data_IF_869954239495
#
_entry.id   IF_869954239495
#
_cell.length_a   1.000
_cell.length_b   1.000
_cell.length_c   1.000
_cell.angle_alpha   90.00
_cell.angle_beta   90.00
_cell.angle_gamma   90.00
#
_symmetry.space_group_name_H-M   'P 1'
#
loop_
_entity.id
_entity.type
_entity.pdbx_description
1 polymer ?
#
# COMPACT_ATOMS: atom_id res chain seq x y z
N UNK A 1 -1.70 27.41 -40.31
CA UNK A 1 -0.73 26.64 -39.92
C UNK A 1 -0.10 27.03 -37.90
N UNK A 2 -1.05 26.53 -37.49
CA UNK A 2 -0.63 27.25 -35.71
C UNK A 2 -1.53 26.53 -34.89
N UNK A 3 -2.22 25.24 -35.51
CA UNK A 3 -3.15 25.01 -34.00
C UNK A 3 -2.94 23.67 -33.89
N UNK A 4 -1.66 22.89 -34.16
CA UNK A 4 -1.57 21.48 -34.21
C UNK A 4 0.02 21.38 -33.03
N UNK A 5 0.15 22.23 -32.05
CA UNK A 5 0.99 22.32 -31.34
C UNK A 5 0.63 21.91 -29.99
N UNK A 6 -0.26 22.27 -29.57
CA UNK A 6 -0.79 22.78 -28.36
C UNK A 6 -1.36 21.41 -27.50
N UNK A 7 -1.63 20.12 -28.27
CA UNK A 7 -1.82 18.99 -28.14
C UNK A 7 -1.02 17.56 -27.25
N UNK A 8 0.61 18.50 -27.39
CA UNK A 8 1.43 17.72 -27.03
C UNK A 8 2.00 18.01 -25.41
N UNK A 9 0.80 18.90 -24.53
CA UNK A 9 1.71 18.88 -23.52
C UNK A 9 0.19 18.78 -22.46
N UNK A 10 -0.63 17.88 -22.75
CA UNK A 10 -1.55 17.51 -21.64
C UNK A 10 -1.43 15.96 -21.06
N UNK A 11 -0.37 15.13 -21.47
CA UNK A 11 0.23 14.32 -20.44
C UNK A 11 0.29 14.59 -19.24
N UNK A 12 -0.16 15.26 -18.12
CA UNK A 12 -0.06 15.22 -16.66
C UNK A 12 0.19 13.84 -16.75
N UNK A 13 1.56 13.47 -16.75
CA UNK A 13 1.74 12.22 -15.74
C UNK A 13 1.29 11.78 -14.08
N UNK A 14 0.54 11.27 -14.19
CA UNK A 14 -0.41 11.06 -12.21
C UNK A 14 1.13 10.92 -11.96
N UNK A 15 1.16 12.19 -11.01
CA UNK A 15 2.40 12.01 -9.94
C UNK A 15 2.50 10.35 -9.51
N UNK A 16 2.82 9.56 -9.50
CA UNK A 16 2.96 8.19 -8.49
C UNK A 16 2.82 8.46 -6.77
N UNK A 17 1.73 8.68 -6.59
CA UNK A 17 1.52 8.54 -4.72
C UNK A 17 2.75 8.38 -4.05
N UNK A 18 3.19 9.28 -3.10
CA UNK A 18 4.48 8.33 -2.44
C UNK A 18 4.22 7.00 -1.31
N UNK A 19 3.19 6.69 -1.01
CA UNK A 19 2.98 5.94 -0.71
C UNK A 19 2.82 4.21 -1.43
N UNK A 20 3.06 4.64 -2.94
CA UNK A 20 2.58 3.29 -4.01
C UNK A 20 3.91 2.52 -3.96
N UNK A 21 4.33 1.38 -4.08
CA UNK A 21 5.02 0.68 -3.97
C UNK A 21 5.50 -0.70 -3.17
N UNK A 22 6.32 -1.41 -3.02
CA UNK A 22 6.37 -2.79 -2.84
C UNK A 22 6.97 -2.07 -1.29
N UNK A 23 6.84 -2.74 -0.28
CA UNK A 23 6.73 -2.54 1.31
C UNK A 23 7.32 -4.07 2.03
N UNK A 24 8.65 -3.74 2.43
CA UNK A 24 9.03 -4.98 2.71
C UNK A 24 8.99 -4.63 4.46
N UNK A 25 8.76 -5.61 5.38
CA UNK A 25 8.43 -5.53 7.04
C UNK A 25 9.65 -5.47 7.14
N UNK A 26 9.76 -4.41 8.22
CA UNK A 26 11.38 -4.75 9.20
C UNK A 26 11.33 -4.82 10.55
N UNK A 27 11.30 -6.18 10.94
CA UNK A 27 11.36 -6.84 11.85
C UNK A 27 9.73 -8.07 11.89
N UNK A 28 9.56 -8.63 13.32
CA UNK A 28 8.34 -9.27 13.92
C UNK A 28 7.42 -8.67 13.59
N UNK A 29 6.38 -8.86 13.60
CA UNK A 29 5.18 -8.19 13.99
C UNK A 29 3.91 -9.20 14.15
N UNK A 30 2.58 -8.86 14.93
CA UNK A 30 1.72 -9.77 15.51
C UNK A 30 1.05 -10.32 13.77
N UNK A 31 1.19 -9.59 12.91
CA UNK A 31 0.12 -10.68 11.52
C UNK A 31 1.04 -11.42 11.24
N UNK A 32 2.57 -11.25 11.58
CA UNK A 32 3.08 -12.34 10.47
C UNK A 32 3.42 -11.60 9.14
N UNK A 33 3.04 -9.93 8.74
CA UNK A 33 3.47 -9.47 7.68
C UNK A 33 4.60 -9.51 7.02
N UNK A 34 4.53 -10.13 5.91
CA UNK A 34 6.49 -9.83 4.97
C UNK A 34 6.27 -8.54 4.49
N UNK A 35 5.17 -8.35 3.63
CA UNK A 35 5.63 -7.38 2.68
C UNK A 35 3.99 -6.67 2.70
N UNK A 36 3.70 -5.79 2.02
CA UNK A 36 2.77 -4.83 1.69
C UNK A 36 3.05 -4.46 -0.46
N UNK A 37 1.95 -4.26 -0.64
CA UNK A 37 2.06 -3.49 -2.08
C UNK A 37 0.77 -2.99 -2.35
N UNK A 38 1.66 -1.48 -2.56
CA UNK A 38 0.30 -0.66 -2.76
C UNK A 38 0.71 -0.17 -3.92
N UNK A 39 -0.60 -0.42 -4.75
CA UNK A 39 -0.60 -0.41 -6.52
C UNK A 39 -1.48 1.22 -6.61
N UNK A 40 -0.75 2.35 -7.49
CA UNK A 40 -1.40 3.37 -7.19
C UNK A 40 -2.77 3.86 -7.64
N UNK A 41 -3.57 2.61 -8.52
CA UNK A 41 -4.54 2.63 -9.03
C UNK A 41 -5.71 2.42 -7.41
N UNK A 42 -5.29 2.47 -6.51
CA UNK A 42 -6.22 2.60 -5.12
C UNK A 42 -6.30 1.50 -4.64
N UNK A 43 -5.38 0.37 -4.89
CA UNK A 43 -5.28 -1.09 -3.80
C UNK A 43 -4.09 -1.44 -3.48
N UNK A 44 -4.06 -2.12 -2.36
CA UNK A 44 -3.39 -2.43 -1.63
C UNK A 44 -3.15 -4.15 -1.28
N UNK A 45 -2.03 -4.49 -1.17
CA UNK A 45 -2.42 -6.21 -0.92
C UNK A 45 -1.35 -6.93 0.20
N UNK A 46 -2.05 -7.61 1.40
CA UNK A 46 -1.09 -7.49 2.24
C UNK A 46 -0.58 -9.51 2.58
N UNK A 47 0.63 -9.53 2.63
CA UNK A 47 0.95 -10.18 2.26
C UNK A 47 1.90 -10.97 3.84
N UNK A 48 1.64 -12.67 3.91
CA UNK A 48 1.84 -13.22 5.13
C UNK A 48 3.20 -14.28 5.16
N UNK A 49 4.14 -14.45 6.05
CA UNK A 49 4.83 -16.18 6.36
C UNK A 49 3.62 -17.42 5.88
N UNK A 50 2.81 -16.89 6.54
CA UNK A 50 2.06 -18.48 6.44
C UNK A 50 1.45 -18.95 4.98
N UNK A 51 1.32 -17.54 4.09
CA UNK A 51 1.16 -18.03 2.38
C UNK A 51 2.37 -17.83 1.91
N UNK A 52 3.82 -17.98 2.25
CA UNK A 52 4.85 -17.73 1.32
C UNK A 52 5.17 -18.94 0.86
N UNK A 53 4.41 -20.45 1.12
CA UNK A 53 5.20 -21.55 1.13
C UNK A 53 4.41 -22.13 -0.45
N UNK A 54 2.83 -21.52 -0.20
CA UNK A 54 1.60 -21.92 -0.60
C UNK A 54 1.29 -21.86 -1.97
N UNK A 55 1.38 -20.04 -2.29
CA UNK A 55 1.12 -19.29 -3.66
C UNK A 55 1.20 -17.94 -3.75
N UNK A 56 2.28 -17.52 -2.77
CA UNK A 56 2.59 -16.11 -2.33
C UNK A 56 0.91 -15.23 -2.71
N UNK A 57 0.18 -15.98 -2.18
CA UNK A 57 -1.23 -14.91 -2.11
C UNK A 57 -1.28 -13.75 -1.13
N UNK A 58 -2.03 -13.05 -1.09
CA UNK A 58 -2.22 -12.24 -0.28
C UNK A 58 -3.07 -12.46 0.58
N UNK A 59 -3.38 -12.03 1.47
CA UNK A 59 -3.73 -12.26 2.82
C UNK A 59 -4.54 -11.52 3.31
N UNK A 60 -5.09 -10.57 3.20
CA UNK A 60 -5.55 -9.23 3.07
C UNK A 60 -5.59 -8.26 1.72
N UNK A 61 -6.98 -8.17 1.50
CA UNK A 61 -7.05 -7.08 -0.07
C UNK A 61 -7.41 -5.89 0.14
N UNK A 62 -7.06 -4.80 -0.05
CA UNK A 62 -7.34 -3.27 0.40
C UNK A 62 -7.71 -2.65 -1.09
N UNK A 63 -8.72 -1.58 -0.73
CA UNK A 63 -8.18 -0.19 -1.13
C UNK A 63 -8.09 0.78 -0.27
N UNK A 64 -7.47 1.67 -0.97
CA UNK A 64 -7.06 2.66 0.01
C UNK A 64 -7.34 4.39 -0.82
N UNK A 65 -7.82 5.24 0.07
CA UNK A 65 -7.42 6.47 -0.32
C UNK A 65 -7.00 7.49 0.87
N UNK A 66 -6.80 8.72 0.30
CA UNK A 66 -5.89 9.68 0.76
C UNK A 66 -6.53 10.15 1.83
N UNK A 67 -5.25 9.68 3.12
CA UNK A 67 -6.07 10.62 4.46
C UNK A 67 -5.23 12.19 4.20
N UNK A 68 -3.81 12.29 4.06
CA UNK A 68 -3.17 13.27 3.75
C UNK A 68 -2.00 12.83 2.87
N UNK A 69 -1.24 13.68 2.26
CA UNK A 69 -0.02 13.48 1.18
C UNK A 69 0.82 12.37 2.08
N UNK A 70 1.08 11.93 2.75
CA UNK A 70 1.94 10.37 3.39
C UNK A 70 1.21 9.82 4.67
N UNK A 71 -0.15 9.58 3.98
CA UNK A 71 -1.00 8.65 4.50
C UNK A 71 -2.25 8.08 4.00
N UNK A 72 -2.12 7.38 4.09
CA UNK A 72 -3.34 6.36 3.50
C UNK A 72 -4.35 5.30 3.98
N UNK A 73 -5.77 5.95 4.06
CA UNK A 73 -6.33 5.01 4.60
C UNK A 73 -6.74 3.54 4.34
N UNK A 74 -6.81 2.71 4.72
CA UNK A 74 -6.73 1.40 4.20
C UNK A 74 -8.17 0.60 4.33
N UNK A 75 -8.70 0.03 3.53
CA UNK A 75 -10.47 -0.72 3.86
C UNK A 75 -9.79 -2.07 3.24
N UNK A 76 -9.33 -2.87 4.31
CA UNK A 76 -9.46 -4.35 3.88
C UNK A 76 -10.26 -5.41 4.13
N UNK A 77 -10.15 -6.64 3.48
CA UNK A 77 -11.29 -7.35 3.98
C UNK A 77 -9.72 -9.25 3.81
N UNK A 78 -10.10 -9.95 4.23
CA UNK A 78 -9.89 -10.85 4.88
C UNK A 78 -9.91 -11.88 3.30
N UNK A 79 -8.84 -12.35 2.43
CA UNK A 79 -8.34 -13.16 1.33
C UNK A 79 -9.61 -14.49 1.83
N UNK A 80 -9.75 -15.63 2.65
CA UNK A 80 -10.22 -16.40 2.68
C UNK A 80 -11.82 -15.90 3.25
N UNK A 81 -11.91 -15.20 3.82
CA UNK A 81 -13.45 -14.61 4.09
C UNK A 81 -13.66 -13.17 3.66
N UNK A 82 -14.43 -12.59 3.04
CA UNK A 82 -14.94 -10.96 2.87
C UNK A 82 -15.84 -10.50 3.87
N UNK A 83 -16.17 -11.12 4.27
CA UNK A 83 -17.08 -10.57 5.29
C UNK A 83 -16.10 -9.97 6.53
N UNK A 84 -15.09 -10.14 6.97
CA UNK A 84 -14.17 -9.97 7.82
C UNK A 84 -13.84 -8.56 7.42
N UNK A 85 -14.13 -7.33 7.54
CA UNK A 85 -13.70 -6.03 7.57
C UNK A 85 -12.65 -5.36 8.19
N UNK A 86 -11.52 -4.70 7.93
CA UNK A 86 -10.32 -4.49 8.88
C UNK A 86 -9.83 -3.08 8.25
N UNK A 87 -9.84 -1.56 9.07
CA UNK A 87 -9.26 -0.81 8.68
C UNK A 87 -8.18 -0.50 9.24
N UNK A 88 -7.24 -0.61 8.46
CA UNK A 88 -5.67 0.28 8.32
C UNK A 88 -5.57 1.77 8.16
N UNK A 89 -4.41 2.86 9.38
CA UNK A 89 -3.92 3.48 8.20
C UNK A 89 -2.55 3.36 8.14
N UNK A 90 -2.14 3.93 6.89
CA UNK A 90 -0.52 3.08 6.47
C UNK A 90 0.25 4.98 6.26
N UNK A 91 1.14 4.91 7.14
CA UNK A 91 2.04 6.16 6.88
C UNK A 91 3.09 6.04 6.54
N UNK A 92 3.37 7.50 5.72
CA UNK A 92 5.04 7.02 5.10
C UNK A 92 5.72 8.46 6.05
N UNK A 93 6.89 8.08 6.59
CA UNK A 93 7.74 8.79 7.41
C UNK A 93 9.11 9.65 7.31
N UNK A 94 9.81 8.79 6.62
CA UNK A 94 10.90 9.33 5.57
C UNK A 94 10.93 9.14 4.44
N UNK A 95 10.14 8.55 3.18
CA UNK A 95 9.95 8.93 1.76
C UNK A 95 10.29 6.75 1.75
N UNK A 96 11.07 6.15 2.43
CA UNK A 96 11.25 4.80 2.62
C UNK A 96 11.42 3.81 3.32
N UNK A 97 10.34 4.86 4.77
CA UNK A 97 9.98 4.02 5.95
C UNK A 97 8.59 4.57 6.01
N UNK A 98 7.89 3.40 6.58
CA UNK A 98 6.38 3.86 6.57
C UNK A 98 5.54 2.31 7.90
N UNK A 99 4.85 3.00 8.25
CA UNK A 99 4.14 2.11 9.57
C UNK A 99 2.72 1.73 8.87
N UNK A 100 2.70 0.85 9.29
CA UNK A 100 1.02 0.71 9.66
C UNK A 100 0.41 0.63 11.10
N UNK A 101 -0.97 1.20 11.01
CA UNK A 101 -1.32 1.29 12.53
C UNK A 101 -2.64 0.68 12.35
N UNK A 102 -3.58 0.30 13.37
CA UNK A 102 -4.86 -0.07 13.79
C UNK A 102 -5.24 0.00 14.96
N UNK A 103 -6.02 0.98 15.06
CA UNK A 103 -7.46 1.41 16.24
C UNK A 103 -6.13 2.31 16.53
N UNK A 104 -5.25 3.28 16.52
CA UNK A 104 -4.10 3.82 16.66
C UNK A 104 -2.96 3.02 17.02
N UNK A 105 -3.09 1.49 17.34
CA UNK A 105 -1.76 0.86 17.17
C UNK A 105 -0.95 0.42 16.58
N UNK A 106 0.68 0.10 16.85
CA UNK A 106 1.14 -0.02 15.70
C UNK A 106 1.12 -1.52 15.48
N UNK A 107 1.19 -2.11 14.54
CA UNK A 107 0.95 -3.00 14.11
C UNK A 107 2.50 -3.67 13.40
N UNK A 108 3.02 -2.87 12.29
CA UNK A 108 4.19 -3.12 11.62
C UNK A 108 4.76 -1.76 11.36
N UNK A 109 5.69 -1.80 10.82
CA UNK A 109 7.07 -1.05 10.52
C UNK A 109 7.98 -1.76 8.94
N UNK A 110 8.03 -0.84 8.09
CA UNK A 110 7.65 -1.14 6.52
C UNK A 110 9.18 -0.54 6.51
N UNK A 111 10.21 -0.94 5.33
CA UNK A 111 11.23 -0.18 4.29
C UNK A 111 10.44 -0.21 2.77
N UNK A 112 10.52 0.88 2.02
CA UNK A 112 10.60 0.93 0.29
C UNK A 112 11.49 -0.27 0.00
N UNK A 113 10.88 -1.26 -1.23
CA UNK A 113 11.92 -1.86 -1.49
C UNK A 113 12.49 -1.30 -2.71
N UNK A 114 13.89 -0.41 -2.52
CA UNK A 114 14.49 -0.03 -3.60
C UNK A 114 14.35 -1.21 -5.21
N UNK A 115 14.19 -0.27 -5.93
CA UNK A 115 14.64 -1.02 -7.37
C UNK A 115 15.95 -1.74 -7.25
#
# INVERSE_FOLDING_TARGET
MILLIISLLGLSACSPHSGAGTWITDGNNPLKLTKIVVVFEGTADFFSEKNKETDNSAIRRCFWSTAAEDQLQMQCVHADNTDLKETYQFTIIEGNQAQLTQNKQLIALFKKQTP
#
